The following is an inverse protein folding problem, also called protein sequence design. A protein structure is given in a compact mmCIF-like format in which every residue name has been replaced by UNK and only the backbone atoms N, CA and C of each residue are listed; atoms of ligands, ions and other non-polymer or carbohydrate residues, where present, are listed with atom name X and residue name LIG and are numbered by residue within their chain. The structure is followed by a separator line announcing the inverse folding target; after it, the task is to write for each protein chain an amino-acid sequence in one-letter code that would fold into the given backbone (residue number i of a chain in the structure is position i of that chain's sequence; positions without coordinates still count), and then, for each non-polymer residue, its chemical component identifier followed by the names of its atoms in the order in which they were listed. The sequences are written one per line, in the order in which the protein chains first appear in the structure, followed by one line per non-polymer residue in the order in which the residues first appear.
data_IF_758240624856
#
_entry.id   IF_758240624856
#
_cell.length_a   1.000
_cell.length_b   1.000
_cell.length_c   1.000
_cell.angle_alpha   90.00
_cell.angle_beta   90.00
_cell.angle_gamma   90.00
#
_symmetry.space_group_name_H-M   'P 1'
#
loop_
_entity.id
_entity.type
_entity.pdbx_description
1 polymer ?
#
# COMPACT_ATOMS: atom_id res chain seq x y z
N UNK A 1 -12.99 18.40 -17.33
CA UNK A 1 -13.02 17.56 -16.72
C UNK A 1 -12.78 16.54 -17.80
N UNK A 2 -10.94 15.91 -17.70
CA UNK A 2 -10.52 14.89 -18.84
C UNK A 2 -11.25 13.74 -19.25
N UNK A 3 -12.30 13.55 -18.54
CA UNK A 3 -13.36 12.13 -18.51
C UNK A 3 -14.42 13.01 -20.10
N UNK A 4 -14.84 14.43 -19.59
CA UNK A 4 -16.07 14.65 -20.43
C UNK A 4 -15.24 15.00 -21.72
N UNK A 5 -13.74 15.14 -21.98
CA UNK A 5 -13.05 15.91 -22.97
C UNK A 5 -12.66 14.13 -23.84
N UNK A 6 -13.08 13.22 -24.05
CA UNK A 6 -12.35 12.23 -24.23
C UNK A 6 -11.06 11.80 -23.86
N UNK A 7 -10.16 12.83 -22.99
CA UNK A 7 -8.88 12.30 -23.14
C UNK A 7 -8.68 11.44 -22.10
N UNK A 8 -7.44 10.54 -22.15
CA UNK A 8 -6.88 9.45 -21.58
C UNK A 8 -6.07 9.81 -19.72
N UNK A 9 -6.65 9.94 -18.63
CA UNK A 9 -5.56 9.66 -17.96
C UNK A 9 -5.83 8.78 -16.33
N UNK A 10 -4.73 8.94 -15.79
CA UNK A 10 -3.98 8.51 -14.60
C UNK A 10 -4.38 8.97 -13.27
N UNK A 11 -5.29 8.61 -12.15
CA UNK A 11 -5.57 9.20 -10.97
C UNK A 11 -4.45 8.55 -10.18
N UNK A 12 -4.27 9.25 -9.15
CA UNK A 12 -3.84 8.89 -7.67
C UNK A 12 -4.28 9.64 -6.77
N UNK A 13 -4.39 8.20 -5.82
CA UNK A 13 -5.09 9.01 -4.75
C UNK A 13 -4.84 8.34 -3.24
N UNK A 14 -4.42 8.19 -2.15
CA UNK A 14 -3.74 8.32 -1.06
C UNK A 14 -5.23 8.03 0.24
N UNK A 15 -6.30 9.05 0.34
CA UNK A 15 -7.11 9.07 0.83
C UNK A 15 -8.28 7.73 1.44
N UNK A 16 -8.57 7.55 2.72
CA UNK A 16 -9.58 6.50 2.60
C UNK A 16 -10.91 7.12 2.16
N UNK A 17 -11.23 7.43 1.50
CA UNK A 17 -12.22 8.14 1.10
C UNK A 17 -12.39 7.86 -0.51
N UNK A 18 -11.32 6.53 -1.10
CA UNK A 18 -11.63 6.43 -2.62
C UNK A 18 -12.28 5.77 -3.20
N UNK A 19 -12.82 4.45 -2.60
CA UNK A 19 -13.97 3.95 -2.87
C UNK A 19 -15.41 4.62 -2.55
N UNK A 20 -15.26 5.64 -1.99
CA UNK A 20 -17.32 6.32 -1.40
C UNK A 20 -17.18 7.88 -1.82
N UNK A 21 -15.71 8.63 -2.66
CA UNK A 21 -15.77 9.89 -3.14
C UNK A 21 -15.03 9.49 -4.27
N UNK A 22 -14.76 9.37 -4.50
CA UNK A 22 -13.75 9.18 -5.67
C UNK A 22 -14.11 8.13 -7.13
N UNK A 23 -14.58 7.02 -6.77
CA UNK A 23 -15.19 6.11 -7.51
C UNK A 23 -16.92 6.57 -7.94
N UNK A 24 -17.03 7.09 -6.68
CA UNK A 24 -18.38 7.21 -7.17
C UNK A 24 -18.38 8.36 -7.47
N UNK A 25 -17.99 9.66 -7.62
CA UNK A 25 -17.47 11.23 -8.50
C UNK A 25 -17.75 10.24 -9.87
N UNK A 26 -16.82 9.12 -10.00
CA UNK A 26 -16.84 8.82 -11.56
C UNK A 26 -17.78 7.87 -12.56
N UNK A 27 -18.49 7.02 -11.60
CA UNK A 27 -19.40 6.76 -11.58
C UNK A 27 -20.55 6.97 -12.48
N UNK A 28 -20.81 8.48 -11.38
CA UNK A 28 -21.93 9.61 -11.73
C UNK A 28 -21.17 10.04 -13.06
N UNK A 29 -20.42 10.61 -13.26
CA UNK A 29 -19.63 10.81 -14.85
C UNK A 29 -20.11 10.10 -15.84
N UNK A 30 -19.92 8.81 -15.88
CA UNK A 30 -20.12 7.82 -16.55
C UNK A 30 -21.80 7.74 -16.86
N UNK A 31 -22.62 7.78 -15.46
CA UNK A 31 -23.94 8.03 -15.25
C UNK A 31 -24.35 9.04 -16.34
N UNK A 32 -23.66 9.96 -16.91
CA UNK A 32 -24.36 11.65 -17.30
C UNK A 32 -24.77 12.54 -16.30
N UNK A 33 -23.44 13.01 -15.23
CA UNK A 33 -23.72 14.03 -14.48
C UNK A 33 -23.90 15.41 -15.41
N UNK A 34 -24.77 16.39 -15.06
CA UNK A 34 -25.05 17.15 -15.74
C UNK A 34 -23.80 18.74 -15.04
N UNK A 35 -22.72 18.11 -14.73
CA UNK A 35 -21.78 19.21 -13.52
C UNK A 35 -20.74 19.72 -14.45
N UNK A 36 -20.23 20.59 -14.02
CA UNK A 36 -18.99 21.45 -14.85
C UNK A 36 -19.55 21.70 -17.08
N UNK A 37 -18.79 20.96 -17.79
CA UNK A 37 -18.72 21.22 -18.69
C UNK A 37 -19.71 20.70 -20.12
N UNK A 38 -20.88 20.08 -18.91
CA UNK A 38 -21.68 19.05 -19.22
C UNK A 38 -22.55 19.68 -20.11
N UNK A 39 -23.18 20.52 -20.00
CA UNK A 39 -23.97 21.59 -21.16
C UNK A 39 -23.43 21.95 -22.12
N UNK A 40 -22.14 22.28 -22.16
CA UNK A 40 -21.40 23.03 -23.08
C UNK A 40 -21.06 21.96 -24.21
N UNK A 41 -21.30 20.85 -24.09
CA UNK A 41 -20.33 19.95 -24.35
C UNK A 41 -21.79 18.67 -24.57
N UNK A 42 -22.79 18.71 -24.74
CA UNK A 42 -23.70 17.94 -24.66
C UNK A 42 -23.79 16.74 -23.97
N UNK A 43 -23.24 16.69 -22.67
CA UNK A 43 -22.35 15.13 -22.33
C UNK A 43 -23.61 14.49 -21.78
N UNK A 44 -23.76 13.23 -22.52
CA UNK A 44 -25.18 12.24 -22.26
C UNK A 44 -24.48 11.43 -20.89
N UNK A 45 -23.04 10.95 -20.78
CA UNK A 45 -22.33 9.85 -20.17
C UNK A 45 -21.86 8.98 -21.46
N UNK A 46 -20.88 7.90 -20.61
CA UNK A 46 -20.29 6.95 -21.36
C UNK A 46 -18.68 7.13 -21.09
N UNK A 47 -18.15 6.04 -21.28
CA UNK A 47 -16.50 5.90 -20.94
C UNK A 47 -16.36 4.95 -19.80
N UNK A 48 -15.53 4.55 -19.87
CA UNK A 48 -14.87 3.38 -18.24
C UNK A 48 -13.72 4.04 -17.62
N UNK A 49 -13.31 3.34 -16.46
CA UNK A 49 -12.14 3.46 -15.44
C UNK A 49 -12.24 1.62 -15.27
N UNK A 50 -10.22 1.93 -15.05
CA UNK A 50 -9.86 1.00 -14.45
C UNK A 50 -9.86 1.42 -13.06
N UNK A 51 -10.25 0.78 -11.89
CA UNK A 51 -9.84 1.09 -10.44
C UNK A 51 -8.56 -0.25 -10.16
N UNK A 52 -7.87 0.07 -9.20
CA UNK A 52 -6.71 -1.09 -8.73
C UNK A 52 -5.97 -0.48 -7.82
N UNK A 53 -5.63 -0.94 -6.49
CA UNK A 53 -4.86 -0.56 -5.52
C UNK A 53 -3.46 -1.82 -5.97
N UNK A 54 -2.43 -0.77 -4.83
CA UNK A 54 -1.27 -1.31 -4.79
C UNK A 54 -0.77 -2.33 -4.23
N UNK A 55 -0.66 -3.46 -4.27
CA UNK A 55 -0.70 -4.85 -3.76
C UNK A 55 0.17 -4.68 -2.23
N UNK A 56 -0.12 -4.40 -1.23
CA UNK A 56 0.39 -4.43 -0.01
C UNK A 56 2.00 -5.34 0.56
N UNK A 57 2.81 -5.22 1.18
CA UNK A 57 3.59 -6.20 1.52
C UNK A 57 4.41 -5.49 2.91
N UNK A 58 5.37 -4.31 2.74
CA UNK A 58 5.87 -3.98 3.69
C UNK A 58 5.06 -2.57 4.37
N UNK A 59 4.01 -2.03 3.85
CA UNK A 59 2.86 -1.38 4.00
C UNK A 59 2.28 -2.18 5.24
N UNK A 60 2.06 -3.53 4.95
CA UNK A 60 1.22 -3.93 6.09
C UNK A 60 1.56 -4.73 6.96
N UNK A 61 3.45 -4.27 7.03
CA UNK A 61 3.96 -4.50 8.50
C UNK A 61 4.37 -3.09 9.18
N UNK A 62 4.41 -2.27 8.59
CA UNK A 62 4.09 -0.59 8.95
C UNK A 62 2.65 -0.84 9.75
N UNK A 63 1.46 -0.69 8.82
CA UNK A 63 0.64 -0.34 9.51
C UNK A 63 0.13 -1.55 11.00
N UNK A 64 1.19 -2.83 10.54
CA UNK A 64 0.93 -3.81 12.10
C UNK A 64 1.83 -3.10 13.35
N UNK A 65 2.64 -2.51 12.93
CA UNK A 65 3.54 -1.75 14.55
C UNK A 65 2.66 -0.60 14.42
N UNK A 66 2.19 0.30 13.83
CA UNK A 66 1.81 1.65 14.18
C UNK A 66 0.43 1.15 14.89
N UNK A 67 -0.22 0.10 14.71
CA UNK A 67 -1.56 -0.56 15.42
C UNK A 67 -1.41 -1.27 16.96
N UNK A 68 0.33 -1.65 17.15
CA UNK A 68 0.30 -2.52 18.54
C UNK A 68 0.68 -0.97 19.57
N UNK A 69 -0.49 -1.41 20.87
CA UNK A 69 -0.70 -0.82 21.73
C UNK A 69 0.54 -0.80 22.86
N UNK A 70 1.41 -1.47 22.66
CA UNK A 70 2.35 -2.04 24.08
C UNK A 70 3.32 -2.84 23.58
N UNK A 71 4.55 -3.21 24.08
CA UNK A 71 5.91 -3.81 24.11
C UNK A 71 5.83 -5.69 23.91
N UNK A 72 4.61 -5.96 24.45
CA UNK A 72 4.67 -7.26 23.76
C UNK A 72 4.28 -7.31 22.77
N UNK A 73 3.39 -6.79 22.42
CA UNK A 73 2.90 -6.83 20.90
C UNK A 73 3.75 -6.58 19.81
N UNK A 74 4.50 -5.36 20.13
CA UNK A 74 5.75 -5.06 19.47
C UNK A 74 6.86 -5.57 19.27
N UNK A 75 7.29 -6.50 20.44
CA UNK A 75 8.29 -7.22 20.33
C UNK A 75 8.27 -9.21 19.86
N UNK A 76 6.97 -9.01 19.82
CA UNK A 76 6.29 -10.26 18.96
C UNK A 76 6.21 -10.02 17.57
N UNK A 77 5.66 -8.56 17.00
CA UNK A 77 5.32 -8.40 15.52
C UNK A 77 6.94 -8.65 15.51
N UNK A 78 8.54 -7.93 16.03
CA UNK A 78 9.34 -8.11 15.39
C UNK A 78 10.02 -8.94 14.93
N UNK A 79 9.55 -10.34 15.66
CA UNK A 79 10.09 -11.79 15.26
C UNK A 79 9.52 -11.97 13.94
N UNK A 80 8.48 -11.80 13.86
CA UNK A 80 7.78 -11.76 12.53
C UNK A 80 8.16 -10.87 11.11
N UNK A 81 8.73 -9.55 11.81
CA UNK A 81 9.14 -8.78 10.74
C UNK A 81 11.12 -9.26 10.02
N UNK A 82 11.42 -10.11 11.19
CA UNK A 82 12.61 -10.33 10.93
C UNK A 82 12.48 -11.34 9.34
N UNK A 83 11.55 -12.41 9.51
CA UNK A 83 10.93 -14.05 9.11
C UNK A 83 10.29 -13.15 7.70
N UNK A 84 9.42 -12.26 7.91
CA UNK A 84 8.57 -12.34 6.68
C UNK A 84 9.15 -11.22 6.02
N UNK A 85 9.47 -10.01 6.29
CA UNK A 85 9.41 -8.69 5.87
C UNK A 85 10.63 -8.45 5.55
N UNK A 86 10.97 -7.34 3.74
CA UNK A 86 12.43 -6.83 3.93
C UNK A 86 12.49 -5.45 4.67
N UNK A 87 13.73 -5.79 5.61
CA UNK A 87 14.44 -4.63 6.50
C UNK A 87 15.58 -4.31 5.68
N UNK A 88 16.57 -3.31 6.03
CA UNK A 88 16.95 -2.69 5.48
C UNK A 88 18.61 -3.50 5.51
N UNK A 89 18.94 -3.62 4.68
CA UNK A 89 20.54 -4.02 4.25
C UNK A 89 21.61 -4.01 5.31
N UNK A 90 21.44 -2.70 5.66
CA UNK A 90 22.53 -1.65 6.29
C UNK A 90 22.44 -1.72 8.15
N UNK A 91 20.95 -2.24 8.47
CA UNK A 91 21.00 -2.58 9.89
C UNK A 91 20.84 -4.28 10.19
N UNK A 92 21.37 -4.00 11.24
CA UNK A 92 22.06 -5.64 11.83
C UNK A 92 20.83 -5.48 12.68
N UNK A 93 19.63 -6.38 12.05
CA UNK A 93 18.55 -7.35 12.48
C UNK A 93 18.86 -8.27 13.69
N UNK A 94 19.87 -9.04 13.57
CA UNK A 94 20.46 -9.68 14.37
C UNK A 94 20.54 -9.62 16.07
N UNK A 95 21.89 -8.17 16.26
CA UNK A 95 22.40 -7.01 17.22
C UNK A 95 20.75 -6.71 17.27
N UNK A 96 19.93 -5.89 16.87
CA UNK A 96 18.95 -5.11 17.82
C UNK A 96 18.03 -6.43 18.11
N UNK A 97 17.73 -7.78 17.57
CA UNK A 97 16.86 -8.32 18.30
C UNK A 97 17.16 -9.19 19.32
N UNK A 98 19.03 -9.16 19.37
CA UNK A 98 19.28 -9.84 20.73
C UNK A 98 20.21 -8.81 21.78
N UNK A 99 20.22 -8.17 21.63
CA UNK A 99 20.96 -7.16 22.37
C UNK A 99 20.39 -5.79 22.54
N UNK A 100 19.85 -4.85 21.38
CA UNK A 100 19.40 -3.62 21.22
C UNK A 100 18.39 -3.44 22.15
N UNK A 101 17.33 -4.32 21.77
CA UNK A 101 15.97 -4.81 22.88
C UNK A 101 15.95 -4.79 23.58
N UNK A 102 17.15 -5.25 24.68
CA UNK A 102 17.06 -5.77 25.86
C UNK A 102 17.75 -5.41 26.24
N UNK A 103 18.51 -3.56 26.09
CA UNK A 103 19.04 -2.61 26.84
C UNK A 103 18.44 -1.96 27.59
N UNK A 104 18.56 -1.69 28.77
CA UNK A 104 17.95 -0.80 29.28
C UNK A 104 17.77 0.56 29.11
N UNK A 105 18.54 1.44 28.14
CA UNK A 105 17.98 2.78 27.24
C UNK A 105 16.77 2.47 26.42
N UNK A 106 17.08 1.40 25.60
CA UNK A 106 15.51 1.22 24.64
C UNK A 106 14.88 1.04 25.57
N UNK A 107 14.33 0.08 26.82
CA UNK A 107 13.67 -0.34 27.48
C UNK A 107 12.60 1.16 28.17
N UNK A 108 13.47 2.06 28.34
CA UNK A 108 13.45 3.35 28.49
C UNK A 108 12.25 4.50 28.06
N UNK A 109 12.63 3.87 26.66
CA UNK A 109 11.83 4.82 25.47
C UNK A 109 10.43 4.39 25.95
N UNK A 110 9.64 6.01 25.41
CA UNK A 110 8.39 5.51 24.69
C UNK A 110 7.85 4.63 23.83
N UNK A 111 6.71 4.18 23.72
CA UNK A 111 6.15 3.27 22.51
C UNK A 111 6.28 3.78 21.32
N UNK A 112 5.97 5.49 21.05
CA UNK A 112 5.73 5.76 20.17
C UNK A 112 7.80 5.64 19.54
N UNK A 113 8.54 6.27 20.34
CA UNK A 113 9.75 5.94 20.40
C UNK A 113 10.27 4.50 19.71
N UNK A 114 9.85 3.34 19.99
CA UNK A 114 10.37 2.10 20.22
C UNK A 114 9.80 1.84 18.54
N UNK A 115 8.57 2.39 18.19
CA UNK A 115 8.00 1.82 17.06
C UNK A 115 8.66 2.74 15.89
N UNK A 116 8.77 3.70 16.27
CA UNK A 116 9.92 4.59 15.26
C UNK A 116 10.97 4.03 14.54
N UNK A 117 11.69 3.20 15.80
CA UNK A 117 12.83 2.06 16.01
C UNK A 117 12.43 1.89 14.70
N UNK A 118 11.52 0.77 14.99
CA UNK A 118 10.81 -0.46 14.18
C UNK A 118 10.68 -0.14 12.73
N UNK A 119 9.82 1.20 12.56
CA UNK A 119 9.53 1.36 11.16
C UNK A 119 10.86 1.93 10.42
N UNK A 120 11.67 2.74 11.13
CA UNK A 120 13.31 2.69 10.00
C UNK A 120 14.17 1.98 10.22
N UNK A 121 13.84 0.57 10.22
CA UNK A 121 14.04 -1.11 10.03
C UNK A 121 13.99 -1.30 8.81
N UNK A 122 12.42 -1.15 8.18
CA UNK A 122 11.60 -1.74 7.15
C UNK A 122 12.24 -0.90 5.86
N UNK A 123 12.21 -1.79 4.86
CA UNK A 123 13.16 -0.79 3.37
C UNK A 123 11.88 -0.82 2.87
N UNK A 124 11.79 0.53 2.42
CA UNK A 124 10.50 1.91 2.37
C UNK A 124 10.51 1.25 0.80
N UNK A 125 11.50 0.89 0.38
CA UNK A 125 11.30 0.37 -1.45
C UNK A 125 10.63 -0.80 -1.52
N UNK A 126 10.03 -0.96 -0.45
CA UNK A 126 9.37 -2.54 -0.67
C UNK A 126 8.42 -2.62 -0.07
N UNK A 127 7.54 -1.58 -0.26
CA UNK A 127 6.22 -1.05 0.68
C UNK A 127 5.29 -2.01 -0.30
N UNK A 128 5.32 -2.28 -1.18
CA UNK A 128 4.42 -2.85 -2.35
C UNK A 128 5.03 -3.44 -3.54
N UNK A 129 4.67 -4.81 -3.75
CA UNK A 129 5.07 -5.73 -4.67
C UNK A 129 5.36 -5.36 -5.47
N UNK A 130 6.39 -5.54 -6.14
CA UNK A 130 7.02 -5.09 -7.63
C UNK A 130 6.71 -6.34 -8.76
N UNK A 131 6.29 -6.39 -9.76
CA UNK A 131 5.96 -6.99 -10.70
C UNK A 131 7.05 -7.92 -10.99
N UNK A 132 8.22 -7.70 -11.16
CA UNK A 132 9.52 -8.30 -11.27
C UNK A 132 9.15 -9.59 -10.87
N UNK A 133 8.90 -9.40 -8.96
CA UNK A 133 8.83 -10.18 -8.23
C UNK A 133 7.62 -11.16 -7.28
N UNK A 134 6.48 -10.46 -8.42
CA UNK A 134 4.86 -10.97 -8.07
C UNK A 134 4.68 -12.26 -7.86
N UNK A 135 6.28 -13.13 -8.41
CA UNK A 135 6.07 -14.66 -8.54
C UNK A 135 6.42 -15.22 -7.50
N UNK A 136 7.34 -14.60 -6.47
CA UNK A 136 8.36 -14.97 -5.58
C UNK A 136 7.58 -15.79 -4.10
N UNK A 137 7.37 -16.72 -3.83
CA UNK A 137 6.78 -17.71 -2.88
C UNK A 137 6.62 -17.01 -1.89
N UNK A 138 7.34 -15.76 -1.53
CA UNK A 138 7.08 -15.10 0.15
C UNK A 138 5.90 -14.65 -0.58
N UNK A 139 5.15 -14.32 -1.87
CA UNK A 139 4.07 -12.89 -1.81
C UNK A 139 3.22 -14.42 -2.27
N UNK A 140 2.91 -15.45 -1.85
CA UNK A 140 1.70 -16.41 -2.28
C UNK A 140 0.69 -15.78 -1.43
N UNK A 141 1.49 -15.49 -0.53
CA UNK A 141 -0.06 -15.00 0.88
C UNK A 141 -0.71 -13.86 0.74
N UNK A 142 0.07 -12.80 -0.48
CA UNK A 142 -0.44 -11.86 -0.13
C UNK A 142 -1.11 -11.34 -1.96
N UNK A 143 -0.83 -12.00 -2.87
CA UNK A 143 -1.54 -11.54 -4.31
C UNK A 143 -1.94 -13.52 -4.65
N UNK A 144 -3.31 -13.37 -5.07
CA UNK A 144 -4.06 -14.51 -5.57
C UNK A 144 -3.71 -14.20 -7.24
N UNK A 145 -4.30 -15.22 -7.96
CA UNK A 145 -4.02 -15.43 -9.17
C UNK A 145 -4.29 -14.42 -10.18
N UNK A 146 -5.85 -14.22 -9.86
CA UNK A 146 -6.51 -12.92 -10.42
C UNK A 146 -5.57 -11.56 -10.00
N UNK A 147 -5.29 -11.31 -8.94
CA UNK A 147 -4.45 -10.01 -9.03
C UNK A 147 -3.41 -9.91 -10.21
N UNK A 148 -3.21 -11.01 -10.49
CA UNK A 148 -1.05 -11.49 -10.97
C UNK A 148 -1.42 -11.55 -12.48
N UNK A 149 -2.59 -11.90 -12.99
CA UNK A 149 -3.48 -11.81 -13.97
C UNK A 149 -3.98 -10.64 -14.27
N UNK A 150 -4.53 -9.70 -13.75
CA UNK A 150 -4.83 -8.21 -13.65
C UNK A 150 -3.43 -7.61 -14.29
N UNK A 151 -2.48 -7.55 -13.14
CA UNK A 151 -1.17 -6.65 -13.58
C UNK A 151 -0.63 -7.55 -14.63
N UNK A 152 -0.17 -8.43 -15.20
CA UNK A 152 0.09 -8.99 -16.56
C UNK A 152 -0.66 -8.66 -17.38
N UNK A 153 -1.71 -8.21 -17.57
CA UNK A 153 -2.46 -7.60 -18.70
C UNK A 153 -2.61 -6.10 -18.36
N UNK A 154 -2.51 -5.23 -17.51
CA UNK A 154 -2.11 -3.81 -17.37
C UNK A 154 -0.83 -3.41 -18.06
N UNK A 155 0.09 -4.20 -17.68
CA UNK A 155 1.43 -4.17 -18.88
C UNK A 155 1.69 -4.87 -19.58
N UNK A 156 0.47 -4.97 -20.18
CA UNK A 156 0.66 -6.05 -21.80
C UNK A 156 1.79 -7.15 -21.83
N UNK A 157 1.82 -7.79 -20.67
CA UNK A 157 2.80 -8.68 -20.49
C UNK A 157 2.35 -10.43 -21.04
N UNK A 158 1.48 -10.34 -21.53
CA UNK A 158 0.71 -11.32 -22.19
C UNK A 158 1.14 -12.03 -23.36
#
# INVERSE_FOLDING_TARGET
MAHKMGRQYIGIEQMDYVETLAVERLKKVIDGEQGGISKEINWQGGGEFVYCELGEWNAQAKAAILACDNWVELDRLFTELCDKYFLKYNVNVQKFANEICQEPEFLALTLDEQKQMMLEMLDLNQLYINVSDMNDSQFECGLNQEDKDLTLEFYGMK
#
